data_IF_605908739825
#
_entry.id   IF_605908739825
#
_cell.length_a   1.000
_cell.length_b   1.000
_cell.length_c   1.000
_cell.angle_alpha   90.00
_cell.angle_beta   90.00
_cell.angle_gamma   90.00
#
_symmetry.space_group_name_H-M   'P 1'
#
loop_
_entity.id
_entity.type
_entity.pdbx_description
1 polymer ?
#
# COMPACT_ATOMS: atom_id res chain seq x y z
N UNK A 1 -34.48 5.16 -0.98
CA UNK A 1 -33.61 3.66 -0.68
C UNK A 1 -34.65 2.49 0.12
N UNK A 2 -34.74 1.36 -0.37
CA UNK A 2 -35.69 0.09 0.67
C UNK A 2 -34.41 -0.55 0.84
N UNK A 3 -34.41 -0.99 2.37
CA UNK A 3 -33.92 -2.15 3.01
C UNK A 3 -34.23 -3.57 2.28
N UNK A 4 -33.40 -3.86 1.78
CA UNK A 4 -33.33 -5.37 1.35
C UNK A 4 -32.98 -6.38 2.22
N UNK A 5 -31.79 -6.37 2.74
CA UNK A 5 -30.86 -6.54 4.13
C UNK A 5 -30.67 -5.98 4.94
N UNK A 6 -31.26 -6.39 6.57
CA UNK A 6 -30.10 -6.03 8.00
C UNK A 6 -29.28 -6.44 7.73
N UNK A 7 -28.00 -6.47 8.12
CA UNK A 7 -26.64 -6.49 8.95
C UNK A 7 -26.64 -6.68 10.34
N UNK A 8 -26.98 -5.66 10.41
CA UNK A 8 -27.02 -5.61 12.01
C UNK A 8 -27.48 -3.57 12.49
N UNK A 9 -27.47 -3.55 13.63
CA UNK A 9 -28.40 -2.83 13.95
C UNK A 9 -27.59 -1.03 13.21
N UNK A 10 -26.55 -0.82 12.98
CA UNK A 10 -26.09 0.13 12.42
C UNK A 10 -25.13 -0.16 10.72
N UNK A 11 -25.77 -1.42 9.96
CA UNK A 11 -25.57 -1.42 8.57
C UNK A 11 -26.88 -2.45 8.06
N UNK A 12 -27.25 -1.46 6.73
CA UNK A 12 -28.16 -2.05 6.25
C UNK A 12 -27.80 -2.05 4.62
N UNK A 13 -28.13 -3.14 4.06
CA UNK A 13 -27.71 -3.27 2.39
C UNK A 13 -29.79 -3.08 1.92
N UNK A 14 -29.43 -1.96 1.20
CA UNK A 14 -30.52 -1.07 0.61
C UNK A 14 -30.22 -0.69 -0.84
N UNK A 15 -31.52 -0.79 -1.17
CA UNK A 15 -31.67 -0.71 -3.22
C UNK A 15 -32.34 0.93 -3.23
N UNK A 16 -31.40 1.25 -4.41
CA UNK A 16 -31.58 2.49 -4.92
C UNK A 16 -32.32 2.11 -6.00
N UNK A 17 -33.11 3.34 -6.80
CA UNK A 17 -33.83 3.50 -7.62
C UNK A 17 -33.85 2.92 -8.86
N UNK A 18 -32.50 2.87 -9.25
CA UNK A 18 -31.53 2.38 -10.12
C UNK A 18 -31.47 0.50 -9.93
N UNK A 19 -32.36 0.02 -8.94
CA UNK A 19 -31.89 -1.34 -9.25
C UNK A 19 -30.55 -2.11 -8.60
N UNK A 20 -29.91 -0.88 -7.94
CA UNK A 20 -28.54 -1.10 -7.78
C UNK A 20 -28.07 -1.14 -6.01
N UNK A 21 -27.75 -1.77 -5.53
CA UNK A 21 -27.36 -2.64 -3.80
C UNK A 21 -26.33 -1.62 -3.53
N UNK A 22 -27.09 -0.74 -2.24
CA UNK A 22 -25.74 -0.10 -1.75
C UNK A 22 -25.47 -0.53 -0.28
N UNK A 23 -24.40 -0.43 0.51
CA UNK A 23 -23.98 -0.56 1.48
C UNK A 23 -24.13 0.56 2.18
N UNK A 24 -25.18 0.61 2.99
CA UNK A 24 -25.60 2.09 4.30
C UNK A 24 -25.16 1.72 5.43
N UNK A 25 -24.68 2.68 5.76
CA UNK A 25 -24.02 2.75 6.90
C UNK A 25 -24.17 3.80 8.12
N UNK A 26 -24.36 3.83 9.50
CA UNK A 26 -25.06 4.75 9.76
C UNK A 26 -25.59 4.31 11.26
N UNK A 27 -25.60 5.01 12.42
CA UNK A 27 -25.26 4.78 13.86
C UNK A 27 -26.77 4.45 14.37
N UNK A 28 -27.51 3.01 14.64
CA UNK A 28 -28.92 3.24 14.69
C UNK A 28 -29.82 2.96 13.43
N UNK A 29 -29.10 3.07 12.55
CA UNK A 29 -29.70 3.19 10.74
C UNK A 29 -30.67 1.80 10.56
N UNK A 30 -30.27 1.10 11.31
CA UNK A 30 -31.45 -0.60 11.18
C UNK A 30 -32.39 -0.75 12.33
N UNK A 31 -32.44 0.43 13.76
CA UNK A 31 -32.60 0.31 14.69
C UNK A 31 -34.76 0.21 14.25
N UNK A 32 -35.38 -0.76 14.99
CA UNK A 32 -36.52 -0.65 14.71
C UNK A 32 -37.18 -0.70 13.20
N UNK A 33 -36.35 -1.21 12.45
CA UNK A 33 -36.74 -1.27 11.16
C UNK A 33 -36.91 -2.62 10.62
N UNK A 34 -37.47 -2.65 9.87
CA UNK A 34 -37.75 -4.31 8.54
C UNK A 34 -37.17 -4.03 7.61
N UNK A 35 -36.96 -5.48 6.53
CA UNK A 35 -37.03 -5.53 5.09
C UNK A 35 -38.27 -4.85 4.70
N UNK A 36 -37.76 -4.29 3.47
CA UNK A 36 -39.28 -3.38 2.69
C UNK A 36 -39.26 -2.03 3.28
N UNK A 37 -38.70 -1.39 4.39
CA UNK A 37 -38.55 0.18 5.08
C UNK A 37 -37.48 0.88 4.23
N UNK A 38 -38.49 2.05 4.29
CA UNK A 38 -37.48 3.42 3.59
C UNK A 38 -36.47 3.28 4.43
N UNK A 39 -35.05 3.87 4.09
CA UNK A 39 -33.77 4.89 5.14
C UNK A 39 -33.95 5.72 4.70
N UNK A 40 -34.08 6.44 6.18
CA UNK A 40 -33.97 8.13 6.48
C UNK A 40 -32.38 8.37 5.92
N UNK A 41 -32.19 9.05 5.16
CA UNK A 41 -30.97 10.00 4.43
C UNK A 41 -30.32 10.72 5.86
N UNK A 42 -30.92 10.99 6.65
CA UNK A 42 -30.26 11.46 7.43
C UNK A 42 -29.25 10.71 8.63
N UNK A 43 -30.19 9.61 9.08
CA UNK A 43 -29.22 7.99 9.31
C UNK A 43 -28.10 7.88 8.71
N UNK A 44 -27.80 7.89 7.95
CA UNK A 44 -26.63 7.45 6.74
C UNK A 44 -25.38 8.58 7.05
N UNK A 45 -24.68 7.75 7.90
CA UNK A 45 -23.31 7.98 7.64
C UNK A 45 -22.40 8.37 6.59
N UNK A 46 -22.49 7.25 5.70
CA UNK A 46 -21.89 6.37 5.17
C UNK A 46 -22.42 5.46 3.90
N UNK A 47 -21.98 6.11 2.49
CA UNK A 47 -22.39 4.61 1.31
C UNK A 47 -21.57 3.96 0.51
N UNK A 48 -21.45 2.76 0.25
CA UNK A 48 -20.40 2.17 -0.52
C UNK A 48 -21.16 1.29 -1.44
N UNK A 49 -20.65 1.89 -2.83
CA UNK A 49 -21.58 1.61 -4.07
C UNK A 49 -19.98 0.11 -4.54
N UNK A 50 -20.52 -0.81 -4.36
CA UNK A 50 -19.85 -1.76 -4.30
C UNK A 50 -20.12 -2.44 -6.45
N UNK A 51 -19.21 -2.56 -6.90
CA UNK A 51 -19.29 -2.62 -8.16
C UNK A 51 -19.62 -4.59 -8.42
N UNK A 52 -18.78 -4.77 -7.78
CA UNK A 52 -17.91 -6.09 -7.32
C UNK A 52 -19.00 -6.88 -6.46
N UNK A 53 -19.55 -8.24 -6.89
CA UNK A 53 -20.29 -9.25 -5.98
C UNK A 53 -19.32 -9.28 -4.56
N UNK A 54 -18.36 -10.02 -5.03
CA UNK A 54 -17.19 -10.55 -3.86
C UNK A 54 -17.20 -9.56 -3.12
N UNK A 55 -16.58 -8.10 -3.36
CA UNK A 55 -16.51 -7.22 -2.21
C UNK A 55 -18.02 -7.23 -1.48
N UNK A 56 -18.61 -6.90 -1.87
CA UNK A 56 -20.26 -6.74 -1.07
C UNK A 56 -20.57 -7.72 -0.04
N UNK A 57 -20.06 -9.42 -0.19
CA UNK A 57 -19.72 -10.28 0.18
C UNK A 57 -18.67 -10.06 1.20
N UNK A 58 -17.55 -9.47 1.50
CA UNK A 58 -16.37 -9.17 2.49
C UNK A 58 -16.90 -7.81 3.18
N UNK A 59 -17.36 -6.95 2.59
CA UNK A 59 -18.06 -5.85 3.38
C UNK A 59 -19.06 -6.07 4.37
N UNK A 60 -19.83 -7.47 3.90
CA UNK A 60 -21.06 -7.77 4.78
C UNK A 60 -20.56 -8.39 5.85
N UNK A 61 -19.42 -8.94 5.74
CA UNK A 61 -18.59 -9.93 6.59
C UNK A 61 -17.89 -9.72 7.48
N UNK A 62 -17.28 -8.21 7.53
CA UNK A 62 -16.53 -7.08 8.25
C UNK A 62 -17.74 -6.74 9.40
N UNK A 63 -18.68 -6.09 8.43
CA UNK A 63 -19.81 -5.59 9.41
C UNK A 63 -20.56 -6.20 10.50
N UNK A 64 -20.67 -7.83 9.63
CA UNK A 64 -21.68 -8.92 10.95
C UNK A 64 -20.07 -9.15 12.10
N UNK A 65 -19.00 -9.06 11.65
CA UNK A 65 -17.88 -9.70 12.45
C UNK A 65 -17.15 -8.75 13.50
N UNK A 66 -16.87 -7.33 12.70
CA UNK A 66 -16.15 -6.42 13.17
C UNK A 66 -17.04 -5.71 14.89
N UNK A 67 -16.20 -5.07 15.23
CA UNK A 67 -17.53 -4.23 16.29
C UNK A 67 -16.62 -2.64 15.58
N UNK A 68 -18.09 -2.36 16.35
CA UNK A 68 -18.55 -0.70 15.14
C UNK A 68 -17.59 0.00 15.58
N UNK A 69 -16.98 0.17 16.88
CA UNK A 69 -16.34 0.83 16.88
C UNK A 69 -14.24 1.06 16.36
N UNK A 70 -14.64 -0.47 15.86
CA UNK A 70 -13.08 -0.16 14.91
C UNK A 70 -13.04 0.07 13.73
N UNK A 71 -14.63 0.15 13.28
CA UNK A 71 -15.11 0.63 11.95
C UNK A 71 -15.15 2.30 11.59
N UNK A 72 -15.69 2.46 13.04
CA UNK A 72 -15.13 4.55 13.26
C UNK A 72 -13.68 4.74 13.14
N UNK A 73 -12.90 3.88 13.97
CA UNK A 73 -11.76 4.06 14.16
C UNK A 73 -10.77 3.81 12.65
N UNK A 74 -11.34 3.28 11.94
CA UNK A 74 -10.27 2.99 10.61
C UNK A 74 -10.83 3.77 9.84
N UNK A 75 -12.31 4.54 9.76
CA UNK A 75 -12.81 5.48 8.74
C UNK A 75 -12.01 7.15 9.44
N UNK A 76 -11.68 6.95 10.86
CA UNK A 76 -10.60 8.28 11.10
C UNK A 76 -9.28 8.24 10.73
N UNK A 77 -8.88 6.94 10.47
CA UNK A 77 -7.50 6.48 9.64
C UNK A 77 -7.43 6.98 8.46
N UNK A 78 -8.21 6.33 7.82
CA UNK A 78 -8.19 6.69 6.02
C UNK A 78 -9.26 8.28 5.72
N UNK A 79 -9.26 8.67 6.70
CA UNK A 79 -9.74 10.62 6.08
C UNK A 79 -8.53 11.01 6.22
N UNK A 80 -7.93 10.75 7.54
CA UNK A 80 -6.23 11.33 8.16
C UNK A 80 -5.50 11.00 6.40
N UNK A 81 -5.25 9.52 6.27
CA UNK A 81 -4.87 9.02 5.03
C UNK A 81 -5.12 10.38 3.76
N UNK A 82 -6.58 10.75 3.63
CA UNK A 82 -6.73 11.36 2.84
C UNK A 82 -6.52 12.63 2.18
N UNK A 83 -6.26 13.04 3.53
CA UNK A 83 -4.95 14.15 3.78
C UNK A 83 -3.88 14.54 4.03
N UNK A 84 -3.80 13.43 4.60
CA UNK A 84 -2.34 13.32 4.17
C UNK A 84 -1.62 12.98 2.93
N UNK A 85 -2.16 12.25 2.35
CA UNK A 85 -1.51 11.54 1.39
C UNK A 85 -1.97 12.12 -0.22
N UNK A 86 -3.61 13.12 0.41
CA UNK A 86 -3.88 13.87 -1.19
C UNK A 86 -4.49 12.61 -2.29
N UNK A 87 -4.98 11.56 -1.75
CA UNK A 87 -5.16 10.67 -2.50
C UNK A 87 -6.86 10.22 -2.04
N UNK A 88 -7.12 9.79 -2.99
CA UNK A 88 -8.30 9.02 -3.23
C UNK A 88 -8.56 7.20 -3.16
N UNK A 89 -8.62 6.96 -1.85
CA UNK A 89 -8.23 5.26 -2.16
C UNK A 89 -9.54 4.60 -2.73
N UNK A 90 -9.56 3.36 -3.30
CA UNK A 90 -10.74 2.65 -3.77
C UNK A 90 -11.05 2.12 -2.18
N UNK A 91 -12.24 2.19 -2.12
CA UNK A 91 -13.35 1.36 -1.16
C UNK A 91 -12.74 0.35 -0.23
N UNK A 92 -12.29 -0.56 -1.14
CA UNK A 92 -11.67 -1.95 -0.33
C UNK A 92 -10.35 -1.95 0.59
N UNK A 93 -9.77 -0.47 0.97
CA UNK A 93 -9.27 -0.16 1.64
C UNK A 93 -10.17 -0.25 3.30
N UNK A 94 -11.10 0.26 3.21
CA UNK A 94 -11.44 -0.30 4.20
C UNK A 94 -12.30 -1.43 4.70
N UNK A 95 -12.14 -2.15 3.80
CA UNK A 95 -12.33 -3.98 4.37
C UNK A 95 -11.21 -4.05 4.77
N UNK A 96 -10.01 -3.94 3.71
CA UNK A 96 -8.63 -4.49 4.77
C UNK A 96 -7.88 -4.31 5.60
N UNK A 97 -8.07 -2.24 5.88
CA UNK A 97 -7.43 -1.71 6.91
C UNK A 97 -8.59 -2.51 8.20
N UNK A 98 -9.56 -2.31 8.11
CA UNK A 98 -10.53 -2.75 9.09
C UNK A 98 -10.20 -4.13 9.77
N UNK A 99 -9.91 -4.97 9.07
CA UNK A 99 -9.80 -6.71 9.28
C UNK A 99 -8.46 -6.44 9.76
N UNK A 100 -7.16 -5.58 9.25
CA UNK A 100 -5.97 -5.73 9.96
C UNK A 100 -6.46 -5.09 11.19
N UNK A 101 -6.55 -3.90 11.31
CA UNK A 101 -6.99 -3.71 13.03
C UNK A 101 -7.35 -4.05 14.35
N UNK A 102 -8.55 -4.73 13.31
CA UNK A 102 -9.44 -5.90 14.38
C UNK A 102 -8.18 -7.01 15.01
N UNK A 103 -7.78 -7.65 13.85
CA UNK A 103 -6.85 -9.21 13.94
C UNK A 103 -5.94 -8.15 14.84
N UNK A 104 -4.73 -7.12 14.59
CA UNK A 104 -4.27 -7.19 15.19
C UNK A 104 -4.05 -6.76 16.72
N UNK A 105 -5.56 -6.07 16.53
CA UNK A 105 -5.95 -5.94 18.41
C UNK A 105 -6.36 -7.22 19.04
N UNK A 106 -6.66 -8.19 18.84
CA UNK A 106 -7.21 -9.90 18.93
C UNK A 106 -5.98 -10.03 19.77
N UNK A 107 -5.16 -9.81 18.39
CA UNK A 107 -3.44 -10.85 18.90
C UNK A 107 -2.46 -10.32 19.80
N UNK A 108 -3.02 -9.02 20.00
CA UNK A 108 -2.05 -8.29 21.11
C UNK A 108 -3.06 -8.23 22.40
N UNK A 109 -3.66 -8.47 22.44
CA UNK A 109 -5.05 -8.83 23.86
C UNK A 109 -4.52 -10.16 24.48
N UNK A 110 -4.16 -11.41 23.26
CA UNK A 110 -3.45 -12.29 23.54
C UNK A 110 -2.19 -12.45 23.54
N UNK A 111 -1.30 -11.43 24.05
CA UNK A 111 -0.06 -11.27 23.77
C UNK A 111 0.56 -11.83 22.66
N UNK A 112 -0.02 -11.51 21.42
CA UNK A 112 1.09 -12.52 20.03
C UNK A 112 1.54 -10.80 19.46
N UNK A 113 3.05 -10.75 19.47
CA UNK A 113 3.58 -9.23 18.88
C UNK A 113 3.62 -10.10 17.42
N UNK A 114 3.54 -9.44 16.15
CA UNK A 114 4.35 -9.88 15.06
C UNK A 114 4.85 -8.42 14.94
N UNK A 115 6.40 -9.19 14.85
CA UNK A 115 7.47 -8.01 14.24
C UNK A 115 6.94 -7.95 12.77
N UNK A 116 7.49 -6.40 11.74
CA UNK A 116 7.70 -6.36 10.43
C UNK A 116 9.21 -6.49 10.35
N UNK A 117 9.43 -7.65 9.16
CA UNK A 117 10.92 -7.46 8.96
C UNK A 117 11.65 -6.48 8.14
N UNK A 118 10.86 -5.74 7.31
CA UNK A 118 10.84 -4.81 6.65
C UNK A 118 10.48 -3.29 7.14
N UNK A 119 9.97 -3.61 8.61
CA UNK A 119 9.77 -1.90 8.90
C UNK A 119 10.64 -1.09 9.02
N UNK A 120 12.13 -1.33 8.97
CA UNK A 120 12.84 -0.21 8.37
C UNK A 120 12.83 0.64 7.26
N UNK A 121 12.85 -0.57 6.15
CA UNK A 121 12.96 -0.19 5.05
C UNK A 121 11.41 0.21 4.82
N UNK A 122 10.44 -0.25 4.92
CA UNK A 122 9.33 0.93 4.95
C UNK A 122 8.98 2.01 5.27
N UNK A 123 9.65 2.39 6.54
CA UNK A 123 9.89 3.56 7.19
C UNK A 123 10.29 4.66 6.51
N UNK A 124 11.80 3.58 5.99
CA UNK A 124 12.56 4.67 4.42
C UNK A 124 11.69 4.74 3.24
N UNK A 125 11.56 4.12 2.83
CA UNK A 125 10.68 4.16 1.02
C UNK A 125 9.54 4.37 1.16
N UNK A 126 8.44 4.69 2.29
CA UNK A 126 7.29 4.79 2.34
C UNK A 126 6.99 5.95 3.36
N UNK A 127 7.96 6.80 3.48
CA UNK A 127 8.22 7.52 4.68
C UNK A 127 6.76 8.54 5.19
N UNK A 128 6.15 9.13 4.05
CA UNK A 128 4.66 9.36 4.69
C UNK A 128 3.63 9.08 5.28
N UNK A 129 3.62 7.35 4.43
CA UNK A 129 2.90 6.12 4.95
C UNK A 129 2.90 5.65 6.36
N UNK A 130 4.53 5.69 6.22
CA UNK A 130 4.97 5.49 7.40
C UNK A 130 4.62 6.37 8.62
N UNK A 131 5.09 7.42 8.42
CA UNK A 131 4.02 8.60 9.19
C UNK A 131 2.92 8.22 9.46
N UNK A 132 2.00 8.54 8.42
CA UNK A 132 0.55 8.10 8.60
C UNK A 132 0.28 6.76 9.43
N UNK A 133 1.19 5.82 9.34
CA UNK A 133 0.79 4.71 10.36
C UNK A 133 1.02 5.02 11.75
N UNK A 134 2.20 5.45 12.12
CA UNK A 134 2.39 5.88 13.37
C UNK A 134 1.13 6.69 14.04
N UNK A 135 0.80 8.06 13.33
CA UNK A 135 -0.36 8.45 13.52
C UNK A 135 -1.97 7.63 13.84
N UNK A 136 -2.10 6.37 13.07
CA UNK A 136 -2.75 5.75 13.12
C UNK A 136 -2.84 4.91 14.73
N UNK A 137 -1.74 4.42 15.38
CA UNK A 137 -1.36 3.72 16.21
C UNK A 137 -2.08 4.95 17.75
N UNK A 138 -1.61 6.14 17.30
CA UNK A 138 -1.82 7.46 18.28
C UNK A 138 -3.49 7.35 18.63
N UNK A 139 -4.04 7.40 17.40
CA UNK A 139 -5.59 7.26 17.57
C UNK A 139 -5.97 6.06 18.05
N UNK A 140 -5.68 4.90 17.82
CA UNK A 140 -5.76 3.46 18.45
C UNK A 140 -6.12 3.87 19.98
N UNK A 141 -4.48 3.91 20.37
CA UNK A 141 -4.05 4.12 21.59
C UNK A 141 -5.37 5.52 22.17
N UNK A 142 -5.62 6.26 21.40
CA UNK A 142 -6.57 7.47 22.17
C UNK A 142 -7.95 7.04 22.64
N UNK A 143 -8.49 6.25 21.27
CA UNK A 143 -9.75 5.82 21.34
C UNK A 143 -9.66 4.32 22.45
N UNK A 144 -9.24 3.40 22.45
CA UNK A 144 -9.24 2.18 22.67
C UNK A 144 -8.43 1.92 24.15
N UNK A 145 -7.36 2.74 24.64
CA UNK A 145 -6.23 2.83 25.52
C UNK A 145 -5.41 1.59 25.32
N UNK A 146 -5.29 1.13 24.43
CA UNK A 146 -4.15 -0.04 23.54
C UNK A 146 -2.94 0.48 23.18
N UNK A 147 -2.00 0.21 23.17
CA UNK A 147 -0.51 0.76 22.37
C UNK A 147 -0.21 -0.85 21.38
N UNK A 148 -0.80 -0.22 20.51
CA UNK A 148 0.13 -1.49 19.74
C UNK A 148 1.52 -1.63 19.56
N UNK A 149 2.42 -2.12 19.13
CA UNK A 149 3.89 -2.28 19.10
C UNK A 149 4.26 -1.11 17.48
N UNK A 150 5.45 -0.62 17.21
CA UNK A 150 5.36 0.31 16.41
C UNK A 150 5.61 -0.66 14.82
N UNK A 151 5.88 -2.10 14.76
CA UNK A 151 5.64 -2.40 13.57
C UNK A 151 4.76 -2.61 12.97
N UNK A 152 3.10 -2.51 13.52
CA UNK A 152 2.15 -2.28 13.02
C UNK A 152 1.31 -0.73 12.21
N UNK A 153 2.48 -0.22 12.77
CA UNK A 153 2.83 0.92 11.80
C UNK A 153 3.01 1.43 10.30
N UNK A 154 4.31 0.23 10.02
CA UNK A 154 4.72 -0.29 8.79
C UNK A 154 3.47 -1.65 7.97
N UNK A 155 2.96 -2.23 8.39
CA UNK A 155 1.91 -3.08 7.89
C UNK A 155 0.61 -1.80 7.44
N UNK A 156 0.19 -0.97 8.60
CA UNK A 156 -0.77 0.12 8.34
C UNK A 156 -0.06 1.00 6.90
N UNK A 157 1.17 1.61 7.30
CA UNK A 157 1.64 2.02 6.16
C UNK A 157 1.43 1.31 4.69
N UNK A 158 1.84 -0.12 4.92
CA UNK A 158 1.47 -0.87 3.32
C UNK A 158 0.11 -0.62 2.70
N UNK A 159 -0.68 -0.57 4.12
CA UNK A 159 -2.27 -0.91 3.56
C UNK A 159 -2.49 0.35 2.66
N UNK A 160 -2.36 1.23 3.00
CA UNK A 160 -2.26 2.47 2.07
C UNK A 160 -1.30 2.37 0.99
N UNK A 161 -0.14 2.02 0.68
CA UNK A 161 0.53 1.84 0.06
C UNK A 161 -0.33 1.03 -1.45
N UNK A 162 -0.31 0.14 -0.93
CA UNK A 162 -1.93 -0.68 -1.69
C UNK A 162 -2.72 -0.19 -2.27
N UNK A 163 -3.93 0.56 -1.49
CA UNK A 163 -4.62 1.08 -2.10
C UNK A 163 -4.28 2.29 -2.68
N UNK A 164 -2.72 2.92 -2.81
CA UNK A 164 -2.55 3.95 -4.14
C UNK A 164 -2.08 3.54 -5.46
N UNK A 165 -1.77 1.86 -5.28
CA UNK A 165 -0.93 1.06 -6.65
C UNK A 165 -2.13 0.51 -6.92
N UNK A 166 -3.51 0.18 -6.57
CA UNK A 166 -4.21 -0.57 -7.29
C UNK A 166 -4.21 -2.57 -6.58
N UNK A 167 -2.86 -2.76 -6.02
CA UNK A 167 -2.73 -3.49 -5.54
C UNK A 167 -2.53 -4.60 -4.08
N UNK A 168 -1.95 -5.46 -4.37
CA UNK A 168 -2.63 -6.49 -2.87
C UNK A 168 -1.10 -6.43 -2.45
N UNK A 169 -1.41 -6.46 -0.60
CA UNK A 169 -0.43 -6.17 0.01
C UNK A 169 0.73 -7.35 0.10
N UNK A 170 0.60 -8.12 -0.73
CA UNK A 170 1.78 -9.48 -1.14
C UNK A 170 2.96 -8.12 -1.86
N UNK A 171 2.17 -7.87 -3.10
CA UNK A 171 2.67 -7.04 -3.98
C UNK A 171 3.74 -6.06 -3.57
N UNK A 172 2.66 -5.38 -2.55
CA UNK A 172 3.76 -4.04 -2.18
C UNK A 172 4.93 -4.39 -1.36
N UNK A 173 5.14 -5.83 -0.46
CA UNK A 173 6.11 -6.63 0.16
C UNK A 173 6.97 -6.29 -0.82
N UNK A 174 6.63 -7.16 -2.09
CA UNK A 174 7.66 -7.69 -2.81
C UNK A 174 8.14 -7.12 -3.61
N UNK A 175 7.77 -5.43 -3.69
CA UNK A 175 8.39 -4.69 -3.93
C UNK A 175 9.04 -3.74 -3.22
N UNK A 176 8.72 -3.53 -2.15
CA UNK A 176 9.67 -3.16 -1.24
C UNK A 176 11.30 -4.03 -0.63
N UNK A 177 11.29 -5.32 -1.53
CA UNK A 177 12.01 -6.53 -0.93
C UNK A 177 13.37 -6.07 -2.50
N UNK A 178 12.09 -5.97 -3.56
CA UNK A 178 12.94 -5.60 -4.56
C UNK A 178 14.07 -4.73 -4.43
N UNK A 179 13.29 -3.05 -4.00
CA UNK A 179 14.05 -2.10 -4.37
C UNK A 179 15.37 -2.26 -2.36
N UNK A 180 15.23 -2.80 -1.55
CA UNK A 180 15.92 -3.17 -0.30
C UNK A 180 16.94 -4.13 -1.42
N UNK A 181 16.86 -5.30 -2.32
CA UNK A 181 17.54 -5.50 -2.77
C UNK A 181 18.95 -4.94 -3.88
N UNK A 182 18.34 -4.07 -4.80
CA UNK A 182 18.86 -3.08 -5.47
C UNK A 182 19.70 -2.25 -5.10
N UNK A 183 19.09 -1.13 -4.03
CA UNK A 183 19.59 -0.28 -3.37
C UNK A 183 20.90 -1.24 -2.33
N UNK A 184 20.97 -2.88 -1.93
CA UNK A 184 21.74 -2.96 -0.74
C UNK A 184 22.76 -3.29 -1.81
N UNK A 185 22.77 -3.77 -3.04
CA UNK A 185 23.75 -3.69 -4.28
C UNK A 185 24.58 -3.07 -4.75
N UNK A 186 24.05 -1.83 -5.04
CA UNK A 186 24.78 -0.73 -5.17
C UNK A 186 25.72 -0.17 -4.30
N UNK A 187 25.13 0.29 -3.01
CA UNK A 187 25.60 0.31 -1.70
C UNK A 187 27.06 -0.53 -1.60
N UNK A 188 27.27 -2.16 -1.37
CA UNK A 188 28.33 -2.77 -1.65
C UNK A 188 28.81 -2.58 -2.39
N UNK A 189 28.52 -2.56 -3.53
CA UNK A 189 29.87 -1.78 -4.55
C UNK A 189 30.42 -0.80 -4.70
N UNK A 190 29.79 0.11 -3.89
CA UNK A 190 30.15 1.83 -4.21
C UNK A 190 30.88 1.70 -2.20
N UNK A 191 30.81 0.58 -1.61
CA UNK A 191 31.09 0.90 -0.70
C UNK A 191 30.55 2.16 0.39
N UNK A 192 29.29 2.31 0.31
CA UNK A 192 28.84 4.20 0.55
C UNK A 192 27.49 3.81 0.76
N UNK A 193 27.10 4.84 2.35
CA UNK A 193 25.80 4.84 2.30
C UNK A 193 25.03 5.70 1.54
N UNK A 194 23.80 6.27 0.86
CA UNK A 194 23.41 6.91 0.77
C UNK A 194 23.06 7.66 1.62
N UNK A 195 22.84 9.39 1.17
CA UNK A 195 21.92 10.39 1.90
C UNK A 195 20.45 10.13 1.14
N UNK A 196 19.86 9.95 2.14
CA UNK A 196 18.66 9.79 2.22
C UNK A 196 17.79 10.90 1.61
N UNK A 197 17.88 12.13 2.18
CA UNK A 197 17.33 13.39 1.68
C UNK A 197 17.60 14.09 0.74
N UNK A 198 18.44 13.47 -0.04
CA UNK A 198 19.01 14.01 -1.27
C UNK A 198 17.73 13.77 -2.80
N UNK A 199 17.98 14.94 -3.01
CA UNK A 199 16.69 14.85 -4.24
C UNK A 199 17.41 13.75 -5.37
N UNK A 200 18.48 13.18 -5.11
CA UNK A 200 19.20 12.22 -6.11
C UNK A 200 18.33 11.02 -5.69
N UNK A 201 18.80 10.93 -4.27
CA UNK A 201 18.27 9.36 -3.86
C UNK A 201 16.71 9.13 -4.30
N UNK A 202 16.13 10.80 -3.83
CA UNK A 202 14.92 10.37 -3.80
C UNK A 202 13.98 9.81 -5.42
N UNK A 203 14.86 11.06 -6.39
CA UNK A 203 14.63 10.46 -7.82
C UNK A 203 14.89 8.82 -7.99
N UNK A 204 15.84 8.63 -7.40
CA UNK A 204 16.50 6.77 -7.39
C UNK A 204 15.33 5.88 -7.14
N UNK A 205 14.33 5.80 -5.78
CA UNK A 205 14.06 5.50 -5.09
C UNK A 205 12.54 5.18 -6.26
N UNK A 206 11.93 6.66 -6.24
CA UNK A 206 10.95 6.92 -7.26
C UNK A 206 10.77 6.06 -8.31
N UNK A 207 12.04 5.92 -9.71
CA UNK A 207 12.08 5.11 -10.34
C UNK A 207 12.18 3.42 -9.63
N UNK A 208 13.27 3.28 -9.29
CA UNK A 208 12.95 2.07 -8.84
C UNK A 208 11.74 1.13 -8.16
N UNK A 209 10.90 1.93 -7.99
CA UNK A 209 9.55 1.73 -7.42
C UNK A 209 8.85 1.37 -8.34
N UNK A 210 8.55 1.96 -9.19
CA UNK A 210 8.11 2.13 -10.57
C UNK A 210 8.28 0.68 -11.52
N UNK A 211 9.72 0.64 -11.59
CA UNK A 211 10.70 -0.60 -11.89
C UNK A 211 10.43 -1.84 -11.40
N UNK A 212 10.43 -1.67 -10.16
CA UNK A 212 9.44 -3.10 -9.07
C UNK A 212 8.39 -3.67 -9.10
N UNK A 213 7.28 -2.03 -9.41
CA UNK A 213 6.01 -2.62 -9.54
C UNK A 213 5.76 -3.26 -11.14
N UNK A 214 6.59 -2.91 -11.98
CA UNK A 214 6.34 -3.37 -13.57
C UNK A 214 6.82 -4.84 -13.43
N UNK A 215 7.90 -5.23 -12.90
CA UNK A 215 8.79 -6.37 -12.37
C UNK A 215 7.76 -7.52 -11.61
N UNK A 216 6.75 -6.88 -10.79
CA UNK A 216 5.96 -7.59 -9.96
C UNK A 216 4.68 -8.09 -11.23
N UNK A 217 4.81 -6.91 -11.53
CA UNK A 217 3.03 -7.62 -13.04
C UNK A 217 3.46 -8.03 -13.84
N UNK A 218 4.33 -8.38 -14.08
CA UNK A 218 5.11 -9.14 -15.22
C UNK A 218 5.13 -8.27 -16.49
N UNK A 219 5.08 -6.67 -16.50
CA UNK A 219 4.64 -5.77 -17.97
C UNK A 219 5.62 -5.48 -18.03
N UNK A 220 6.31 -6.09 -19.34
CA UNK A 220 7.52 -5.88 -19.87
C UNK A 220 7.60 -4.41 -20.70
N UNK A 221 8.59 -3.64 -20.57
CA UNK A 221 8.66 -2.24 -21.63
C UNK A 221 9.03 -2.71 -23.00
N UNK A 222 8.16 -2.54 -23.93
CA UNK A 222 8.01 -2.41 -25.46
C UNK A 222 8.94 -1.33 -25.67
N UNK A 223 9.89 -1.05 -25.41
CA UNK A 223 10.74 0.17 -26.21
C UNK A 223 11.85 -0.69 -26.75
N UNK A 224 12.19 -0.15 -27.81
CA UNK A 224 13.08 -0.34 -28.97
C UNK A 224 14.62 -0.62 -28.12
N UNK A 225 14.78 -1.48 -28.25
CA UNK A 225 16.48 -2.34 -27.54
C UNK A 225 17.44 -1.26 -28.43
N UNK A 226 17.76 -0.15 -27.29
CA UNK A 226 18.72 0.78 -27.59
C UNK A 226 19.98 0.60 -27.33
N UNK A 227 20.30 -0.69 -28.32
CA UNK A 227 21.83 -1.56 -28.18
C UNK A 227 23.03 -0.46 -27.99
N UNK A 228 22.82 0.17 -29.07
CA UNK A 228 23.97 1.93 -29.33
C UNK A 228 24.36 2.69 -28.06
N UNK A 229 22.61 2.73 -27.63
CA UNK A 229 23.09 4.11 -26.62
C UNK A 229 23.65 3.15 -25.27
N UNK A 230 23.40 1.92 -25.13
CA UNK A 230 23.84 0.57 -23.94
C UNK A 230 25.48 0.72 -24.29
N UNK A 231 25.84 0.77 -25.67
CA UNK A 231 27.39 0.41 -25.91
C UNK A 231 27.89 1.95 -25.31
N UNK A 232 27.67 2.84 -25.91
CA UNK A 232 27.74 4.43 -25.60
C UNK A 232 28.19 4.57 -23.84
N UNK A 233 27.11 4.09 -23.43
CA UNK A 233 26.42 4.64 -21.70
C UNK A 233 28.09 3.29 -20.98
N UNK A 234 28.24 2.13 -21.61
CA UNK A 234 29.48 1.32 -21.01
C UNK A 234 30.73 1.66 -21.23
N UNK A 235 30.72 2.42 -22.60
CA UNK A 235 32.32 3.02 -22.74
C UNK A 235 32.71 4.32 -21.87
N UNK A 236 31.46 4.87 -21.38
CA UNK A 236 31.40 6.39 -20.68
C UNK A 236 31.98 6.19 -19.47
N UNK A 237 31.13 4.97 -18.77
CA UNK A 237 30.11 4.94 -17.76
C UNK A 237 30.79 3.13 -16.95
N UNK A 238 31.90 3.06 -16.99
CA UNK A 238 32.30 1.59 -17.17
C UNK A 238 31.96 1.01 -15.31
N UNK A 239 32.38 1.25 -14.73
CA UNK A 239 31.62 1.30 -13.13
C UNK A 239 30.43 1.28 -13.15
N UNK A 240 29.52 1.96 -13.68
CA UNK A 240 28.24 1.83 -13.28
C UNK A 240 27.33 0.98 -14.23
N UNK A 241 28.18 0.41 -15.33
CA UNK A 241 27.71 -0.82 -16.13
C UNK A 241 27.89 -1.91 -15.31
N UNK A 242 29.49 -2.21 -14.75
CA UNK A 242 29.45 -3.45 -13.70
C UNK A 242 28.60 -2.86 -12.77
N UNK A 243 27.79 -2.29 -12.05
CA UNK A 243 27.35 -1.99 -10.97
C UNK A 243 25.84 -2.81 -11.66
N UNK A 244 25.96 -1.77 -12.49
CA UNK A 244 23.74 -2.13 -13.14
C UNK A 244 24.14 -3.94 -13.51
N UNK A 245 24.66 -4.32 -14.48
CA UNK A 245 24.85 -6.07 -14.44
C UNK A 245 24.86 -7.02 -12.73
N UNK A 246 25.15 -6.48 -12.14
CA UNK A 246 24.86 -6.79 -10.66
C UNK A 246 24.06 -7.22 -9.96
N UNK A 247 22.77 -5.73 -10.81
CA UNK A 247 21.52 -5.60 -10.58
C UNK A 247 20.91 -6.47 -11.45
N UNK A 248 21.07 -6.30 -12.83
CA UNK A 248 20.50 -7.51 -13.84
C UNK A 248 20.51 -8.44 -13.20
N UNK A 249 21.40 -9.36 -12.86
CA UNK A 249 22.03 -10.16 -12.26
C UNK A 249 20.91 -11.17 -11.39
N UNK A 250 21.27 -10.03 -10.47
CA UNK A 250 20.15 -9.97 -9.37
C UNK A 250 18.73 -10.42 -9.51
N UNK A 251 18.16 -9.50 -10.44
CA UNK A 251 16.89 -9.28 -10.66
C UNK A 251 16.03 -10.55 -11.73
N UNK A 252 17.27 -11.33 -12.63
CA UNK A 252 17.37 -12.50 -13.21
C UNK A 252 17.06 -13.91 -12.47
N UNK A 253 18.10 -14.21 -11.13
CA UNK A 253 18.25 -15.03 -10.41
C UNK A 253 17.16 -15.17 -9.46
N UNK A 254 16.81 -13.81 -9.01
CA UNK A 254 15.29 -13.83 -8.03
C UNK A 254 14.02 -13.83 -8.54
N UNK A 255 13.50 -12.97 -9.95
CA UNK A 255 12.54 -13.02 -10.36
C UNK A 255 12.52 -13.27 -11.50
N UNK A 256 13.24 -14.02 -12.54
CA UNK A 256 13.40 -14.70 -13.68
C UNK A 256 12.72 -13.75 -14.62
N UNK A 257 13.73 -12.12 -14.62
CA UNK A 257 13.45 -10.90 -15.51
C UNK A 257 14.87 -10.76 -15.89
N UNK A 258 14.50 -10.83 -17.03
CA UNK A 258 15.90 -10.03 -17.92
C UNK A 258 15.67 -8.73 -18.31
N UNK A 259 16.80 -7.71 -17.74
CA UNK A 259 16.44 -6.52 -18.44
C UNK A 259 16.87 -5.85 -19.52
N UNK A 260 16.61 -5.32 -20.05
CA UNK A 260 16.34 -5.08 -21.68
C UNK A 260 17.44 -3.77 -21.53
N UNK A 261 18.05 -3.20 -22.39
CA UNK A 261 18.91 -2.57 -22.85
C UNK A 261 18.49 -1.07 -22.62
N UNK A 262 17.51 -0.67 -22.73
CA UNK A 262 17.09 0.26 -22.04
C UNK A 262 16.76 0.58 -20.61
N UNK A 263 16.46 -0.42 -20.14
CA UNK A 263 16.29 -0.49 -18.72
C UNK A 263 17.47 -0.31 -17.66
N UNK A 264 18.30 -1.43 -18.50
CA UNK A 264 19.86 -1.02 -18.19
C UNK A 264 20.07 0.31 -18.21
N UNK A 265 20.72 1.01 -19.18
CA UNK A 265 20.83 2.35 -19.80
C UNK A 265 20.51 3.47 -18.41
N UNK A 266 18.95 3.25 -18.32
CA UNK A 266 18.00 3.92 -17.50
C UNK A 266 18.71 4.01 -15.69
N UNK A 267 18.81 2.60 -15.28
CA UNK A 267 19.14 2.40 -14.29
C UNK A 267 20.88 2.42 -13.67
N UNK A 268 22.05 2.67 -14.87
CA UNK A 268 23.37 2.70 -15.08
C UNK A 268 23.19 5.01 -15.25
N UNK A 269 21.64 5.21 -15.41
CA UNK A 269 22.13 6.88 -15.24
C UNK A 269 21.74 7.17 -13.96
N UNK A 270 20.65 6.50 -13.11
CA UNK A 270 20.62 6.95 -11.50
C UNK A 270 21.67 6.37 -10.73
N UNK A 271 22.46 5.20 -10.59
CA UNK A 271 23.91 4.74 -10.59
C UNK A 271 24.72 6.11 -10.46
N UNK A 272 24.97 6.81 -11.90
CA UNK A 272 25.85 7.84 -12.46
C UNK A 272 25.58 8.56 -11.05
N UNK A 273 23.62 9.03 -10.94
CA UNK A 273 23.69 10.51 -9.88
C UNK A 273 23.73 10.03 -8.63
N UNK A 274 23.61 9.25 -8.31
CA UNK A 274 24.01 8.80 -6.88
C UNK A 274 25.52 8.66 -6.39
N UNK A 275 26.18 8.30 -7.57
CA UNK A 275 27.55 8.39 -7.04
C UNK A 275 28.36 9.37 -7.30
N UNK A 276 28.27 10.51 -7.83
CA UNK A 276 28.53 11.60 -8.78
C UNK A 276 29.73 12.28 -7.81
N UNK A 277 29.21 11.81 -6.78
CA UNK A 277 30.14 12.66 -5.46
C UNK A 277 31.03 11.87 -4.77
N UNK A 278 31.18 10.25 -5.04
CA UNK A 278 31.95 9.47 -4.62
C UNK A 278 33.28 9.50 -5.15
N UNK A 279 34.07 9.75 -6.47
CA UNK A 279 34.62 9.79 -7.20
C UNK A 279 35.62 10.85 -6.93
#
# INVERSE_FOLDING_TARGET
>A
MIIKRILNHNAVIAQSKKDIDILLFGRGIAFGRKIGDKVNLIDIEKSFFLKNRDNMTRFTEMFINVPLELVYITEKIINLGKITLGNNFDEIIYINLTDHISSSIERYKEGVIISNPLRWEISKYYKEEFELGKRALQIIKKELGIELPIDEAAFIALHFVNANLENNFQESYKITEIIMGIEKIIQDFYCTEFNQDSIDYYRFITHIKLFAHRLVENTTYCDDDDEDLLALMKNKYPREYECGEQVAMFIQTEYNYLLTSSELVYLMAHIRRLTKNLD
#
